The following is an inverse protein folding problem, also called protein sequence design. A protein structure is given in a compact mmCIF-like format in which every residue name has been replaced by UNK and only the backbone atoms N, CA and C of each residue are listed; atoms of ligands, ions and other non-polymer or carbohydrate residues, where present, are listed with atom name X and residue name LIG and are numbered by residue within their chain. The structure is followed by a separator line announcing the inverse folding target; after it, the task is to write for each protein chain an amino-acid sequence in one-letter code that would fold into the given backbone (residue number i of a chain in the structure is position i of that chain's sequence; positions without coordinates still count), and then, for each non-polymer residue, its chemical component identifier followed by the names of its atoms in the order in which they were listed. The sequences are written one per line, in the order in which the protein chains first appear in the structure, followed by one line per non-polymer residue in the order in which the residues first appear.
data_IF_333583078109
#
_entry.id   IF_333583078109
#
_cell.length_a   1.000
_cell.length_b   1.000
_cell.length_c   1.000
_cell.angle_alpha   90.00
_cell.angle_beta   90.00
_cell.angle_gamma   90.00
#
_symmetry.space_group_name_H-M   'P 1'
#
loop_
_entity.id
_entity.type
_entity.pdbx_description
1 polymer ?
#
# COMPACT_ATOMS: atom_id res chain seq x y z
N UNK A 1 -12.78 -20.96 29.61
CA UNK A 1 -12.29 -20.16 29.02
C UNK A 1 -11.93 -20.93 27.52
N UNK A 2 -12.66 -21.05 26.34
CA UNK A 2 -12.25 -22.09 25.20
C UNK A 2 -10.59 -21.15 24.56
N UNK A 3 -9.56 -21.74 24.47
CA UNK A 3 -8.06 -20.62 23.44
C UNK A 3 -9.02 -20.34 22.43
N UNK A 4 -9.28 -19.10 21.86
CA UNK A 4 -9.66 -18.72 20.36
C UNK A 4 -8.28 -18.77 19.78
N UNK A 5 -8.09 -19.87 18.92
CA UNK A 5 -7.43 -20.15 18.25
C UNK A 5 -7.46 -18.85 16.93
N UNK A 6 -6.08 -17.94 17.04
CA UNK A 6 -5.92 -17.32 15.93
C UNK A 6 -5.52 -17.58 14.75
N UNK A 7 -6.23 -18.06 13.77
CA UNK A 7 -6.12 -18.31 12.66
C UNK A 7 -5.10 -17.22 11.87
N UNK A 8 -5.92 -16.01 12.23
CA UNK A 8 -4.92 -15.09 11.08
C UNK A 8 -3.59 -14.54 11.43
N UNK A 9 -2.77 -14.41 12.77
CA UNK A 9 -1.87 -14.64 12.70
C UNK A 9 -0.99 -15.65 11.99
N UNK A 10 -1.59 -16.94 11.92
CA UNK A 10 -0.52 -17.89 10.76
C UNK A 10 -1.00 -17.94 9.20
N UNK A 11 -1.87 -17.17 9.17
CA UNK A 11 -2.06 -16.68 7.74
C UNK A 11 -1.53 -15.52 6.93
N UNK A 12 -1.35 -14.87 8.45
CA UNK A 12 -0.44 -13.47 8.17
C UNK A 12 1.16 -13.51 8.07
N UNK A 13 1.51 -14.45 8.89
CA UNK A 13 2.90 -15.14 8.72
C UNK A 13 2.78 -15.81 7.28
N UNK A 14 2.50 -16.78 7.06
CA UNK A 14 2.62 -17.05 5.68
C UNK A 14 2.33 -16.39 4.22
N UNK A 15 1.56 -15.57 4.97
CA UNK A 15 1.63 -14.48 3.54
C UNK A 15 2.81 -13.37 3.27
N UNK A 16 3.61 -13.24 5.03
CA UNK A 16 4.36 -12.67 5.12
C UNK A 16 5.43 -13.65 3.91
N UNK A 17 5.79 -15.04 4.33
CA UNK A 17 6.84 -15.76 4.08
C UNK A 17 6.84 -15.82 2.28
N UNK A 18 5.58 -15.78 1.79
CA UNK A 18 4.93 -15.59 0.39
C UNK A 18 5.26 -14.18 -0.74
N UNK A 19 5.56 -13.42 0.09
CA UNK A 19 6.20 -12.14 0.11
C UNK A 19 7.90 -11.99 -0.87
N UNK A 20 8.06 -13.11 -1.42
CA UNK A 20 9.29 -13.08 -2.46
C UNK A 20 9.24 -11.53 -3.05
N UNK A 21 10.18 -11.22 -2.93
CA UNK A 21 10.64 -10.14 -4.11
C UNK A 21 9.78 -9.18 -4.48
N UNK A 22 8.82 -8.69 -4.02
CA UNK A 22 7.84 -7.58 -5.02
C UNK A 22 8.92 -6.52 -5.66
N UNK A 23 9.46 -6.82 -6.61
CA UNK A 23 9.56 -6.20 -7.99
C UNK A 23 8.99 -5.33 -8.44
N UNK A 24 8.48 -4.49 -7.83
CA UNK A 24 7.64 -3.06 -8.43
C UNK A 24 8.21 -1.95 -9.61
N UNK A 25 9.26 -2.63 -10.16
CA UNK A 25 9.81 -1.97 -11.73
C UNK A 25 10.59 -2.97 -12.21
N UNK A 26 9.70 -4.28 -12.70
CA UNK A 26 10.80 -4.90 -13.62
C UNK A 26 9.79 -4.82 -15.27
N UNK A 27 10.33 -3.92 -15.61
CA UNK A 27 10.11 -3.52 -16.85
C UNK A 27 9.90 -2.01 -17.18
N UNK A 28 10.98 -1.62 -18.32
CA UNK A 28 10.73 -0.38 -18.77
C UNK A 28 9.76 -0.22 -19.93
N UNK A 29 8.47 -0.15 -19.12
CA UNK A 29 7.76 0.05 -19.68
C UNK A 29 7.93 2.04 -19.66
N UNK A 30 8.29 2.73 -20.17
CA UNK A 30 7.69 3.88 -20.17
C UNK A 30 6.28 4.31 -19.95
N UNK A 31 5.74 4.41 -18.84
CA UNK A 31 4.23 4.58 -18.70
C UNK A 31 3.97 6.13 -19.85
N UNK A 32 3.75 5.82 -20.95
CA UNK A 32 3.67 7.00 -21.73
C UNK A 32 2.13 7.16 -22.23
N UNK A 33 1.14 8.52 -21.86
CA UNK A 33 0.10 8.43 -21.66
C UNK A 33 -1.25 8.16 -20.63
N UNK A 34 -2.31 8.94 -20.52
CA UNK A 34 -3.07 8.65 -19.51
C UNK A 34 -4.00 7.26 -19.41
N UNK A 35 -4.06 6.36 -20.13
CA UNK A 35 -4.59 5.59 -19.90
C UNK A 35 -3.61 4.10 -19.88
N UNK A 36 -2.12 4.75 -19.41
CA UNK A 36 -1.25 4.00 -18.87
C UNK A 36 -1.41 4.03 -17.69
N UNK A 37 -0.93 5.99 -17.70
CA UNK A 37 -0.74 5.94 -15.81
C UNK A 37 -1.98 5.81 -14.62
N UNK A 38 -3.42 5.52 -15.31
CA UNK A 38 -4.35 5.26 -14.86
C UNK A 38 -4.68 3.77 -14.81
N UNK A 39 -3.77 2.61 -15.44
CA UNK A 39 -4.30 1.54 -15.18
C UNK A 39 -2.68 0.67 -14.14
N UNK A 40 -1.67 1.83 -14.08
CA UNK A 40 -0.44 1.35 -13.21
C UNK A 40 -0.81 1.15 -12.13
N UNK A 41 -1.59 1.64 -11.04
CA UNK A 41 -1.97 1.50 -9.85
C UNK A 41 -2.93 0.10 -9.56
N UNK A 42 -3.97 0.23 -10.60
CA UNK A 42 -4.14 -1.47 -10.62
C UNK A 42 -3.94 -2.96 -10.99
N UNK A 43 -2.71 -2.69 -12.01
CA UNK A 43 -2.17 -3.91 -12.36
C UNK A 43 -0.65 -3.92 -11.57
N UNK A 44 -0.37 -3.05 -10.64
CA UNK A 44 0.59 -3.51 -9.59
C UNK A 44 0.38 -3.82 -8.27
N UNK A 45 0.52 -5.31 -7.92
CA UNK A 45 -0.10 -5.87 -6.51
C UNK A 45 0.20 -5.08 -5.41
N UNK A 46 1.49 -4.62 -5.73
CA UNK A 46 2.07 -3.56 -4.13
C UNK A 46 0.97 -2.31 -4.13
N UNK A 47 0.86 -1.75 -4.92
CA UNK A 47 -0.07 -0.46 -4.80
C UNK A 47 -1.68 -1.25 -4.87
N UNK A 48 -2.20 -2.02 -5.47
CA UNK A 48 -3.74 -2.78 -5.44
C UNK A 48 -3.11 -3.26 -3.85
N UNK A 49 -2.80 -3.86 -3.10
CA UNK A 49 -2.62 -3.76 -1.96
C UNK A 49 -2.77 -3.23 -0.67
N UNK A 50 -1.77 -1.76 -0.96
CA UNK A 50 -1.94 -0.72 -0.32
C UNK A 50 -3.04 -0.15 -0.41
N UNK A 51 -4.11 -0.09 -1.35
CA UNK A 51 -5.24 0.73 -1.23
C UNK A 51 -5.66 0.32 -0.73
N UNK A 52 -6.15 -1.40 -0.94
CA UNK A 52 -7.26 -2.20 -0.03
C UNK A 52 -6.82 -1.96 1.32
N UNK A 53 -5.50 -2.30 1.96
CA UNK A 53 -5.04 -1.79 3.72
C UNK A 53 -5.57 -0.29 3.54
N UNK A 54 -5.22 0.55 2.89
CA UNK A 54 -5.94 2.29 3.55
C UNK A 54 -7.30 1.80 3.37
N UNK A 55 -8.13 1.52 2.49
CA UNK A 55 -9.10 1.15 2.46
C UNK A 55 -10.21 0.46 3.78
N UNK A 56 -8.98 -0.66 4.27
CA UNK A 56 -9.57 -1.61 5.58
C UNK A 56 -9.69 -0.47 6.47
N UNK A 57 -8.35 -0.14 7.07
CA UNK A 57 -7.86 0.68 8.34
C UNK A 57 -8.69 2.14 8.25
N UNK A 58 -9.47 2.50 7.22
CA UNK A 58 -10.04 3.94 7.12
C UNK A 58 -11.81 3.20 7.34
N UNK A 59 -11.85 1.77 7.77
CA UNK A 59 -13.09 1.28 7.65
C UNK A 59 -12.80 1.04 8.86
N UNK A 60 -11.91 0.29 9.69
CA UNK A 60 -11.85 0.21 10.90
C UNK A 60 -11.75 1.55 12.22
N UNK A 61 -11.43 2.89 11.32
CA UNK A 61 -11.64 4.05 11.97
C UNK A 61 -13.16 4.45 11.76
N UNK A 62 -14.07 4.57 10.91
CA UNK A 62 -15.15 4.75 10.84
C UNK A 62 -15.36 6.45 10.64
N UNK A 63 -16.41 6.70 10.72
CA UNK A 63 -16.41 8.33 10.56
C UNK A 63 -15.87 8.95 9.30
N UNK A 64 -15.55 10.25 9.72
CA UNK A 64 -14.49 10.99 8.67
C UNK A 64 -13.26 10.50 8.04
N UNK A 65 -12.56 9.54 8.73
CA UNK A 65 -11.57 8.55 8.70
C UNK A 65 -11.90 7.60 6.95
N UNK A 66 -13.38 7.49 6.88
CA UNK A 66 -13.63 6.46 6.01
C UNK A 66 -13.02 7.98 4.34
N UNK A 67 -13.18 8.78 4.23
CA UNK A 67 -12.60 9.65 2.88
C UNK A 67 -11.29 10.31 3.29
N UNK A 68 -11.08 10.95 4.84
CA UNK A 68 -9.94 11.37 4.57
C UNK A 68 -8.76 10.79 4.74
N UNK A 69 -8.46 9.35 5.07
CA UNK A 69 -7.74 8.31 4.64
C UNK A 69 -7.21 8.41 3.29
N UNK A 70 -8.37 7.82 2.57
CA UNK A 70 -7.90 7.82 1.36
C UNK A 70 -7.81 9.22 0.45
N UNK A 71 -8.16 9.85 0.77
CA UNK A 71 -8.57 11.62 0.08
C UNK A 71 -6.35 11.90 0.25
N UNK A 72 -5.82 11.52 1.48
CA UNK A 72 -4.68 11.46 2.65
C UNK A 72 -4.11 11.23 1.59
N UNK A 73 -4.26 10.00 1.04
CA UNK A 73 -3.13 9.08 0.77
C UNK A 73 -2.97 8.87 -1.30
N UNK A 74 -4.20 9.77 -1.54
CA UNK A 74 -4.08 10.08 -2.90
C UNK A 74 -3.27 11.79 -3.38
N UNK A 75 -3.84 12.25 -2.01
CA UNK A 75 -3.04 13.33 -2.44
C UNK A 75 -1.59 13.83 -1.93
N UNK A 76 -1.18 12.47 -1.10
CA UNK A 76 0.20 12.42 -0.83
C UNK A 76 1.13 11.82 -2.43
N UNK A 77 0.36 10.96 -2.92
CA UNK A 77 0.59 10.43 -4.52
C UNK A 77 0.79 11.41 -5.00
N UNK A 78 -0.05 12.38 -5.79
CA UNK A 78 -0.16 13.45 -6.47
C UNK A 78 1.03 14.57 -5.92
N UNK A 79 1.39 14.46 -5.02
CA UNK A 79 2.58 15.37 -4.54
C UNK A 79 4.00 14.81 -4.62
N UNK A 80 4.04 13.13 -4.47
CA UNK A 80 5.05 12.54 -4.54
C UNK A 80 5.39 12.13 -6.38
N UNK A 81 4.22 12.48 -7.39
CA UNK A 81 4.02 11.91 -8.73
C UNK A 81 4.68 14.03 -8.98
N UNK A 82 4.49 14.82 -8.37
CA UNK A 82 4.89 15.94 -8.83
C UNK A 82 6.32 16.45 -8.54
N UNK A 83 6.63 15.57 -7.72
CA UNK A 83 7.92 15.91 -7.12
C UNK A 83 8.75 15.00 -7.53
N UNK A 84 8.26 14.28 -8.65
CA UNK A 84 9.11 13.09 -9.31
C UNK A 84 9.21 13.51 -10.63
N UNK A 85 8.48 14.32 -11.08
CA UNK A 85 7.73 15.30 -12.72
C UNK A 85 8.68 16.29 -12.59
N UNK A 86 9.24 16.88 -11.28
CA UNK A 86 10.18 18.43 -11.41
C UNK A 86 11.60 17.69 -10.86
N UNK A 87 11.81 16.60 -11.63
CA UNK A 87 13.44 15.75 -11.24
C UNK A 87 13.56 15.76 -10.47
N UNK A 88 12.91 15.51 -9.04
CA UNK A 88 13.25 15.23 -7.61
C UNK A 88 13.48 13.73 -7.68
N UNK A 89 14.14 13.21 -7.15
CA UNK A 89 14.78 11.66 -6.54
C UNK A 89 14.50 11.18 -5.14
N UNK A 90 13.87 10.27 -5.04
CA UNK A 90 14.18 9.81 -3.65
C UNK A 90 14.83 8.49 -3.49
N UNK A 91 16.01 8.91 -2.64
CA UNK A 91 16.86 7.65 -2.41
C UNK A 91 15.93 6.63 -1.52
N UNK A 92 15.95 5.15 -1.28
CA UNK A 92 15.42 4.11 -1.43
C UNK A 92 13.62 4.31 -0.92
N UNK A 93 13.21 4.12 -2.12
CA UNK A 93 11.73 4.70 -2.10
C UNK A 93 11.04 3.23 -1.90
N UNK A 94 11.61 2.27 -2.75
CA UNK A 94 11.28 0.77 -2.15
C UNK A 94 11.60 0.72 -0.90
N UNK A 95 12.70 0.66 -0.50
CA UNK A 95 12.60 0.39 1.29
C UNK A 95 11.51 1.48 2.06
N UNK A 96 11.32 2.36 1.84
CA UNK A 96 10.43 3.04 2.29
C UNK A 96 8.46 2.92 2.00
N UNK A 97 8.51 2.31 1.07
CA UNK A 97 7.31 1.95 0.65
C UNK A 97 7.10 0.34 1.16
N UNK A 98 8.01 -0.42 1.27
CA UNK A 98 7.82 -1.45 1.96
C UNK A 98 7.55 -1.63 3.61
N UNK A 99 8.30 -0.66 4.12
CA UNK A 99 8.27 -0.17 5.56
C UNK A 99 6.84 0.29 5.88
N UNK A 100 6.64 1.16 4.71
CA UNK A 100 4.94 1.80 5.16
C UNK A 100 3.55 0.67 4.78
N UNK A 101 3.93 -0.32 4.29
CA UNK A 101 2.94 -1.25 4.10
C UNK A 101 2.98 -2.13 5.64
N UNK A 102 4.10 -2.31 5.41
CA UNK A 102 4.25 -3.44 7.05
C UNK A 102 4.00 -2.72 8.70
N UNK A 103 4.42 -1.68 8.40
CA UNK A 103 3.49 -0.58 9.17
C UNK A 103 2.13 -0.35 9.12
N UNK A 104 1.24 -0.16 7.85
CA UNK A 104 -0.06 -0.33 7.95
C UNK A 104 -0.66 -1.88 8.14
N UNK A 105 0.20 -2.53 7.85
CA UNK A 105 -0.64 -3.97 7.80
C UNK A 105 -0.34 -4.71 9.39
N UNK A 106 0.78 -3.44 10.19
CA UNK A 106 0.57 -4.00 11.78
C UNK A 106 -0.37 -2.92 12.29
N UNK A 107 -0.66 -1.72 12.33
CA UNK A 107 -1.92 -1.00 12.70
C UNK A 107 -3.15 -1.89 11.84
N UNK A 108 -3.63 -2.65 11.19
CA UNK A 108 -4.65 -3.13 10.98
C UNK A 108 -4.87 -4.31 11.91
N UNK A 109 -3.63 -5.00 12.20
CA UNK A 109 -3.65 -6.44 12.92
C UNK A 109 -4.09 -5.98 14.23
N UNK A 110 -3.30 -4.96 14.88
CA UNK A 110 -3.51 -4.74 16.57
C UNK A 110 -4.72 -3.83 16.95
N UNK A 111 -5.52 -3.33 15.72
CA UNK A 111 -6.62 -3.28 16.18
C UNK A 111 -7.33 -3.70 16.38
N UNK A 112 -8.36 -4.02 17.64
CA UNK A 112 -9.36 -4.98 18.12
C UNK A 112 -10.86 -4.00 18.17
#
# INVERSE_FOLDING_TARGET
MKPMKHPSTIALAALCLFAGSASAHTGDHAVTGFVSGMTHPLLGLDHLFAMIAIGLWAAQQGGRALWAVPAAFVGAMGLGGLFAWSGGALPHVETAIALSVLVLGLLIATRR
#
